data_IF_113614270612
#
_entry.id   IF_113614270612
#
_cell.length_a   1.000
_cell.length_b   1.000
_cell.length_c   1.000
_cell.angle_alpha   90.00
_cell.angle_beta   90.00
_cell.angle_gamma   90.00
#
_symmetry.space_group_name_H-M   'P 1'
#
loop_
_entity.id
_entity.type
_entity.pdbx_description
1 polymer ?
#
# COMPACT_ATOMS: atom_id res chain seq x y z
N UNK A 1 10.94 25.23 6.18
CA UNK A 1 11.09 24.33 5.09
C UNK A 1 11.01 24.10 3.89
N UNK A 2 11.46 23.53 2.76
CA UNK A 2 10.84 23.90 1.76
C UNK A 2 10.17 22.82 1.23
N UNK A 3 8.76 23.11 0.50
CA UNK A 3 7.99 21.66 0.12
C UNK A 3 8.89 20.96 -1.34
N UNK A 4 8.84 19.46 -1.13
CA UNK A 4 9.80 18.96 -1.94
C UNK A 4 8.78 19.02 -3.60
N UNK A 5 9.87 19.33 -4.36
CA UNK A 5 9.06 19.14 -5.68
C UNK A 5 8.61 17.85 -6.32
N UNK A 6 7.37 17.83 -7.28
CA UNK A 6 7.23 17.03 -7.75
C UNK A 6 8.61 16.62 -9.06
N UNK A 7 9.04 15.19 -8.98
CA UNK A 7 9.99 14.22 -9.67
C UNK A 7 9.55 13.40 -10.38
N UNK A 8 8.16 13.21 -10.28
CA UNK A 8 7.52 11.95 -10.77
C UNK A 8 7.80 10.73 -10.12
N UNK A 9 8.75 10.78 -8.51
CA UNK A 9 8.44 9.91 -7.39
C UNK A 9 7.46 9.65 -6.73
N UNK A 10 6.27 10.18 -6.80
CA UNK A 10 5.19 10.28 -5.70
C UNK A 10 3.80 10.16 -6.65
N UNK A 11 3.17 9.68 -6.22
CA UNK A 11 1.71 9.62 -6.60
C UNK A 11 1.08 11.10 -6.73
N UNK A 12 0.83 11.60 -8.40
CA UNK A 12 0.42 12.97 -8.49
C UNK A 12 -0.96 13.48 -7.38
N UNK A 13 -1.76 12.87 -7.21
CA UNK A 13 -2.91 13.03 -6.20
C UNK A 13 -2.48 13.35 -4.52
N UNK A 14 -1.10 12.48 -4.36
CA UNK A 14 -0.85 12.27 -3.09
C UNK A 14 -0.06 13.97 -3.01
N UNK A 15 1.14 14.26 -4.27
CA UNK A 15 1.84 15.12 -3.95
C UNK A 15 1.31 16.36 -4.17
N UNK A 16 -0.12 16.38 -4.84
CA UNK A 16 -0.74 17.66 -5.16
C UNK A 16 -1.55 17.62 -3.50
N UNK A 17 -2.00 16.68 -3.17
CA UNK A 17 -2.91 16.98 -1.78
C UNK A 17 -2.28 17.49 -0.94
N UNK A 18 -0.72 17.06 -0.60
CA UNK A 18 0.47 17.36 0.72
C UNK A 18 0.41 18.90 0.37
N UNK A 19 0.92 19.79 -1.27
CA UNK A 19 0.69 20.68 -1.65
C UNK A 19 -0.31 21.29 -0.99
N UNK A 20 -1.50 21.11 -1.26
CA UNK A 20 -2.80 21.78 -0.90
C UNK A 20 -2.59 22.21 0.48
N UNK A 21 -2.45 21.21 1.38
CA UNK A 21 -2.33 21.27 2.77
C UNK A 21 -1.22 22.52 3.35
N UNK A 22 0.16 22.21 2.62
CA UNK A 22 0.68 23.61 2.87
C UNK A 22 0.56 24.78 2.39
N UNK A 23 -0.46 25.10 1.50
CA UNK A 23 -0.82 26.20 0.90
C UNK A 23 -1.91 26.60 1.64
N UNK A 24 -2.72 26.24 2.46
CA UNK A 24 -3.88 26.30 3.57
C UNK A 24 -3.40 26.87 4.50
N UNK A 25 -2.18 26.65 5.05
CA UNK A 25 -1.16 27.09 6.54
C UNK A 25 -0.63 28.25 5.58
N UNK A 26 -0.12 28.69 4.66
CA UNK A 26 0.46 30.25 3.83
C UNK A 26 -0.57 30.95 3.33
N UNK A 27 -1.78 30.10 3.27
CA UNK A 27 -2.91 31.39 2.63
C UNK A 27 -3.59 32.05 3.82
N UNK A 28 -3.59 31.53 4.97
CA UNK A 28 -4.20 31.90 6.01
C UNK A 28 -2.85 32.65 6.57
N UNK A 29 -1.93 32.82 6.52
CA UNK A 29 -0.68 33.86 7.17
C UNK A 29 0.01 34.90 5.94
N UNK A 30 -0.38 34.93 4.99
CA UNK A 30 0.54 35.43 3.47
C UNK A 30 -0.70 35.85 2.33
N UNK A 31 -1.75 35.34 2.80
CA UNK A 31 -2.87 35.85 1.54
C UNK A 31 -1.96 35.97 -0.13
N UNK A 32 -1.64 34.66 -0.07
CA UNK A 32 -0.80 34.65 -1.70
C UNK A 32 -1.59 34.01 -2.64
N UNK A 33 -1.45 33.52 -4.03
CA UNK A 33 -1.98 32.82 -4.74
C UNK A 33 -1.17 31.52 -5.51
N UNK A 34 -1.57 30.33 -4.63
CA UNK A 34 -0.89 29.51 -4.73
C UNK A 34 -0.59 28.30 -5.72
N UNK A 35 -1.54 28.40 -6.78
CA UNK A 35 -1.43 27.51 -7.98
C UNK A 35 0.11 27.69 -8.69
N UNK A 36 0.25 28.87 -8.80
CA UNK A 36 1.24 29.10 -9.83
C UNK A 36 2.69 28.68 -8.85
N UNK A 37 3.02 28.82 -7.79
CA UNK A 37 3.60 27.93 -6.94
C UNK A 37 3.82 26.82 -7.26
N UNK A 38 2.45 26.10 -6.84
CA UNK A 38 2.76 24.65 -7.11
C UNK A 38 3.00 23.90 -8.29
N UNK A 39 2.86 25.29 -9.78
CA UNK A 39 3.69 24.73 -11.10
C UNK A 39 4.98 24.78 -10.68
N UNK A 40 5.43 26.07 -9.85
CA UNK A 40 7.11 26.26 -9.85
C UNK A 40 7.48 25.24 -9.40
N UNK A 41 7.10 24.14 -8.03
CA UNK A 41 7.61 23.18 -7.95
C UNK A 41 7.70 21.92 -8.60
N UNK A 42 7.60 21.56 -9.61
CA UNK A 42 7.81 20.52 -10.27
C UNK A 42 9.01 20.92 -11.44
N UNK A 43 9.61 19.92 -11.59
CA UNK A 43 10.67 19.69 -11.76
C UNK A 43 11.25 20.00 -13.41
N UNK A 44 11.37 21.02 -13.28
CA UNK A 44 11.77 21.06 -15.17
C UNK A 44 11.79 20.00 -16.06
N UNK A 45 12.90 18.65 -15.95
CA UNK A 45 12.20 17.74 -16.68
C UNK A 45 11.17 17.06 -17.23
N UNK A 46 10.07 17.58 -16.42
CA UNK A 46 8.81 17.57 -16.68
C UNK A 46 8.10 18.45 -17.42
N UNK A 47 7.47 18.21 -18.68
CA UNK A 47 7.29 19.45 -19.17
C UNK A 47 5.55 19.38 -19.29
N UNK A 48 4.93 20.41 -18.93
CA UNK A 48 3.54 20.81 -19.09
C UNK A 48 3.03 21.50 -20.30
N UNK A 49 2.05 21.18 -20.29
CA UNK A 49 1.12 20.96 -21.64
C UNK A 49 0.81 23.04 -21.14
N UNK A 50 0.82 24.06 -21.63
CA UNK A 50 0.03 25.32 -21.61
C UNK A 50 -1.04 25.13 -21.34
N UNK A 51 -1.96 26.08 -20.41
CA UNK A 51 -3.51 25.89 -20.27
C UNK A 51 -3.61 25.46 -18.95
N UNK A 52 -2.74 24.97 -18.24
CA UNK A 52 -2.57 24.70 -16.89
C UNK A 52 -2.98 25.39 -15.80
N UNK A 53 -4.51 25.62 -15.70
CA UNK A 53 -5.03 26.60 -14.80
C UNK A 53 -6.04 26.14 -13.54
N UNK A 54 -5.76 24.98 -13.15
CA UNK A 54 -6.26 24.34 -11.74
C UNK A 54 -5.41 22.95 -11.47
N UNK A 55 -5.72 22.47 -10.22
CA UNK A 55 -5.33 21.32 -10.51
C UNK A 55 -5.62 20.07 -10.59
N UNK A 56 -6.78 19.87 -11.33
CA UNK A 56 -7.19 19.26 -12.03
C UNK A 56 -6.51 18.78 -13.45
N UNK A 57 -6.53 19.75 -13.97
CA UNK A 57 -5.51 19.56 -15.42
C UNK A 57 -3.94 19.40 -15.13
N UNK A 58 -3.20 20.26 -14.03
CA UNK A 58 -2.50 19.96 -13.58
C UNK A 58 -2.39 18.44 -13.51
N UNK A 59 -3.10 17.74 -12.49
CA UNK A 59 -3.32 16.21 -12.31
C UNK A 59 -3.24 15.53 -13.43
N UNK A 60 -3.95 15.32 -14.22
CA UNK A 60 -3.89 15.15 -16.01
C UNK A 60 -2.73 15.25 -16.27
N UNK A 61 -2.03 16.44 -16.16
CA UNK A 61 -0.85 16.65 -17.34
C UNK A 61 0.53 15.79 -16.49
N UNK A 62 0.90 15.69 -15.53
CA UNK A 62 1.76 14.87 -14.03
C UNK A 62 1.47 13.00 -14.69
N UNK A 63 0.23 12.82 -14.49
CA UNK A 63 -0.10 11.68 -14.83
C UNK A 63 0.12 11.12 -16.10
N UNK A 64 0.22 11.93 -17.24
CA UNK A 64 0.28 12.05 -18.62
C UNK A 64 1.92 11.67 -18.98
N UNK A 65 2.78 12.69 -18.18
CA UNK A 65 4.01 12.37 -18.24
C UNK A 65 4.77 10.96 -18.30
N UNK A 66 5.41 10.93 -18.88
CA UNK A 66 6.40 9.37 -19.04
C UNK A 66 6.94 8.92 -17.87
N UNK A 67 7.09 9.77 -16.89
CA UNK A 67 7.85 9.20 -15.22
C UNK A 67 6.61 9.50 -14.17
N UNK A 68 5.19 9.29 -14.70
CA UNK A 68 3.81 8.91 -13.64
C UNK A 68 4.41 7.00 -14.20
N UNK A 69 4.11 6.69 -15.38
CA UNK A 69 4.28 5.54 -16.29
C UNK A 69 5.19 5.26 -15.67
N UNK A 70 6.00 5.40 -15.67
CA UNK A 70 7.58 4.80 -14.91
C UNK A 70 7.41 4.21 -13.47
N UNK A 71 7.03 5.37 -12.95
CA UNK A 71 6.75 5.00 -11.11
C UNK A 71 5.39 4.31 -11.36
N UNK A 72 4.44 4.32 -11.47
CA UNK A 72 3.32 3.19 -11.73
C UNK A 72 3.85 1.68 -11.82
N UNK A 73 4.75 1.64 -13.87
CA UNK A 73 5.24 0.48 -13.34
C UNK A 73 5.85 -0.21 -12.57
N UNK A 74 6.90 0.73 -12.09
CA UNK A 74 7.56 0.27 -11.20
C UNK A 74 7.09 -0.26 -9.66
N UNK A 75 5.65 0.07 -9.66
CA UNK A 75 5.54 -0.26 -8.20
C UNK A 75 4.76 -1.56 -8.42
N UNK A 76 4.06 -1.67 -9.83
CA UNK A 76 3.79 -3.30 -10.23
C UNK A 76 4.81 -4.16 -9.69
N UNK A 77 6.37 -3.79 -10.30
CA UNK A 77 7.21 -4.63 -10.25
C UNK A 77 7.60 -4.98 -8.57
N UNK A 78 7.14 -3.51 -7.55
CA UNK A 78 7.48 -3.83 -6.30
C UNK A 78 6.13 -5.01 -5.79
N UNK A 79 5.16 -4.89 -6.19
CA UNK A 79 4.26 -5.98 -5.77
C UNK A 79 4.77 -7.33 -6.37
N UNK A 80 5.28 -7.48 -7.27
CA UNK A 80 5.26 -8.99 -7.61
C UNK A 80 6.61 -9.31 -7.16
N UNK A 81 7.55 -8.50 -6.57
CA UNK A 81 8.27 -8.98 -5.60
C UNK A 81 8.43 -9.05 -4.19
N UNK A 82 7.38 -8.42 -3.53
CA UNK A 82 6.91 -8.54 -1.92
C UNK A 82 6.16 -10.17 -1.93
N UNK A 83 6.99 -10.13 -0.09
CA UNK A 83 6.78 -11.45 0.25
C UNK A 83 6.23 -10.91 1.54
N UNK A 84 5.27 -11.83 1.48
CA UNK A 84 4.78 -12.29 3.08
C UNK A 84 5.34 -12.60 4.19
N UNK A 85 6.13 -12.68 5.45
CA UNK A 85 6.62 -13.05 6.33
C UNK A 85 6.07 -13.01 7.59
N UNK A 86 5.64 -13.99 8.18
CA UNK A 86 4.76 -14.28 9.48
C UNK A 86 5.59 -13.93 10.69
N UNK A 87 4.86 -12.87 11.58
CA UNK A 87 5.74 -12.60 12.90
C UNK A 87 6.50 -13.87 13.36
N UNK A 88 6.32 -15.12 13.64
CA UNK A 88 7.22 -15.79 14.27
C UNK A 88 8.55 -16.29 13.15
N UNK A 89 8.32 -15.67 12.06
CA UNK A 89 9.58 -15.04 11.37
C UNK A 89 10.08 -14.34 11.50
N UNK A 90 9.61 -13.36 12.34
CA UNK A 90 10.10 -11.81 12.39
C UNK A 90 9.91 -11.09 11.35
N UNK A 91 8.52 -11.52 10.64
CA UNK A 91 7.87 -10.54 10.44
C UNK A 91 7.09 -9.65 10.77
N UNK A 92 6.33 -8.48 9.78
CA UNK A 92 5.42 -6.97 10.43
C UNK A 92 4.20 -7.30 9.82
N UNK A 93 2.80 -8.22 9.77
CA UNK A 93 1.86 -7.68 9.20
C UNK A 93 1.52 -6.84 8.53
N UNK A 94 1.37 -5.80 9.81
CA UNK A 94 0.76 -4.29 9.64
C UNK A 94 1.79 -3.32 8.41
N UNK A 95 2.85 -3.67 8.81
CA UNK A 95 3.88 -3.11 7.96
C UNK A 95 3.70 -3.72 6.30
N UNK A 96 3.46 -5.19 6.05
CA UNK A 96 3.31 -5.81 4.73
C UNK A 96 2.25 -5.41 4.43
N UNK A 97 1.40 -5.36 5.20
CA UNK A 97 -0.44 -4.81 4.64
C UNK A 97 -0.34 -3.51 4.70
N UNK A 98 0.02 -2.54 4.96
CA UNK A 98 0.53 -0.94 4.43
C UNK A 98 1.27 -0.67 3.38
N UNK A 99 2.49 -1.66 3.09
CA UNK A 99 3.32 -1.62 1.81
C UNK A 99 2.28 -1.71 0.47
N UNK A 100 1.52 -3.22 1.07
CA UNK A 100 1.04 -3.70 0.30
C UNK A 100 -0.50 -2.62 -0.29
N UNK A 101 -1.42 -2.22 -0.05
CA UNK A 101 -2.01 -1.08 -0.21
C UNK A 101 -1.17 0.09 -0.74
N UNK A 102 -0.48 0.69 -0.04
CA UNK A 102 0.44 1.79 -1.26
C UNK A 102 1.05 1.45 -2.68
N UNK A 103 1.37 0.30 -2.75
CA UNK A 103 2.11 -0.08 -4.08
C UNK A 103 0.98 0.05 -4.88
N UNK A 104 -0.63 -0.87 -4.29
CA UNK A 104 -1.81 -0.94 -5.17
C UNK A 104 -2.19 0.29 -5.73
N UNK A 105 -1.87 1.29 -4.56
CA UNK A 105 -2.21 2.96 -4.92
C UNK A 105 -1.78 3.53 -5.89
N UNK A 106 -0.28 3.55 -5.86
CA UNK A 106 0.98 3.71 -6.59
C UNK A 106 0.69 3.33 -7.95
N UNK A 107 0.27 1.72 -7.74
CA UNK A 107 0.31 1.46 -9.11
C UNK A 107 -0.96 1.38 -9.77
N UNK A 108 -1.73 2.04 -9.52
CA UNK A 108 -3.01 2.45 -10.15
C UNK A 108 -4.23 0.72 -10.14
N UNK A 109 -3.50 0.19 -9.36
CA UNK A 109 -4.15 -0.86 -9.05
C UNK A 109 -5.98 -1.08 -8.44
N UNK A 110 -6.83 -1.15 -9.51
CA UNK A 110 -8.16 -0.80 -8.64
C UNK A 110 -8.67 -2.01 -8.74
N UNK A 111 -8.72 -2.77 -9.77
CA UNK A 111 -9.42 -4.01 -9.95
C UNK A 111 -9.24 -5.01 -8.54
N UNK A 112 -10.26 -5.26 -8.02
CA UNK A 112 -10.07 -6.19 -7.11
C UNK A 112 -9.56 -7.71 -6.92
N UNK A 113 -9.94 -8.35 -8.07
CA UNK A 113 -9.38 -9.47 -8.50
C UNK A 113 -7.74 -9.46 -8.96
N UNK A 114 -7.09 -7.94 -9.16
CA UNK A 114 -5.86 -8.26 -9.97
C UNK A 114 -5.14 -7.86 -8.24
N UNK A 115 -5.74 -7.47 -7.42
CA UNK A 115 -5.19 -7.58 -5.87
C UNK A 115 -5.28 -8.50 -5.44
N UNK A 116 -6.15 -9.29 -5.46
CA UNK A 116 -6.38 -10.44 -4.90
C UNK A 116 -4.86 -11.40 -5.32
N UNK A 117 -4.81 -11.28 -6.73
CA UNK A 117 -3.86 -12.34 -7.42
C UNK A 117 -2.12 -11.29 -6.86
N UNK A 118 -1.89 -10.02 -6.46
CA UNK A 118 -0.93 -10.09 -5.94
C UNK A 118 -0.59 -10.23 -4.47
N UNK A 119 -1.93 -9.88 -4.18
CA UNK A 119 -1.76 -10.49 -2.23
C UNK A 119 -1.14 -12.18 -2.64
N UNK A 120 -2.16 -12.99 -3.26
CA UNK A 120 -1.85 -14.66 -3.31
C UNK A 120 -0.26 -14.62 -3.84
N UNK A 121 0.38 -14.34 -4.65
CA UNK A 121 1.63 -14.14 -5.11
C UNK A 121 2.67 -14.03 -3.87
N UNK A 122 2.38 -13.15 -3.01
CA UNK A 122 3.36 -12.27 -2.38
C UNK A 122 3.22 -13.64 -1.22
N UNK A 123 2.57 -14.23 -0.88
CA UNK A 123 2.27 -15.37 0.20
C UNK A 123 3.93 -16.96 -0.11
N UNK A 124 3.95 -17.62 0.78
CA UNK A 124 5.30 -18.15 1.21
C UNK A 124 4.97 -19.77 -0.08
N UNK A 125 5.92 -20.22 -1.09
CA UNK A 125 5.41 -20.94 -1.67
C UNK A 125 5.85 -22.04 -1.16
N UNK A 126 5.76 -22.46 0.02
CA UNK A 126 5.80 -23.80 0.39
C UNK A 126 4.78 -24.66 0.70
N UNK A 127 4.54 -26.13 0.29
CA UNK A 127 3.49 -26.92 0.34
C UNK A 127 3.01 -26.89 1.76
N UNK A 128 2.74 -26.16 2.36
CA UNK A 128 1.84 -26.06 3.77
C UNK A 128 2.00 -24.61 3.89
N UNK A 129 0.90 -24.12 3.90
CA UNK A 129 0.04 -22.55 5.03
C UNK A 129 -1.11 -22.82 4.98
N UNK A 130 -1.27 -22.90 5.84
CA UNK A 130 -3.23 -22.72 6.40
C UNK A 130 -3.60 -21.34 5.51
N UNK A 131 -2.77 -20.66 5.73
CA UNK A 131 -3.25 -19.33 4.71
C UNK A 131 -3.65 -19.43 3.70
N UNK A 132 -2.51 -19.81 2.49
CA UNK A 132 -2.99 -20.27 1.10
C UNK A 132 -4.01 -21.04 1.13
N UNK A 133 -4.54 -21.80 1.98
CA UNK A 133 -5.79 -22.90 1.66
C UNK A 133 -7.17 -21.66 2.36
N UNK A 134 -6.94 -21.19 3.69
CA UNK A 134 -8.43 -20.14 3.93
C UNK A 134 -8.14 -18.88 2.95
N UNK A 135 -7.16 -18.66 2.21
CA UNK A 135 -7.29 -17.48 1.57
C UNK A 135 -8.52 -17.93 -0.04
N UNK A 136 -8.28 -19.00 -0.61
CA UNK A 136 -8.83 -18.87 -1.79
C UNK A 136 -10.22 -18.92 -0.70
N UNK A 137 -10.81 -19.65 0.27
CA UNK A 137 -12.00 -19.60 0.16
C UNK A 137 -12.35 -18.29 0.74
N UNK A 138 -11.68 -17.52 1.73
CA UNK A 138 -12.21 -15.96 2.44
C UNK A 138 -12.55 -14.83 1.14
N UNK A 139 -11.48 -15.17 0.21
CA UNK A 139 -11.34 -14.38 -0.83
C UNK A 139 -12.30 -13.86 -1.64
N UNK A 140 -13.54 -15.24 -1.91
CA UNK A 140 -14.33 -15.25 -2.82
C UNK A 140 -15.03 -14.32 -2.64
N UNK A 141 -15.47 -13.58 -1.68
CA UNK A 141 -16.49 -12.08 -1.69
C UNK A 141 -16.11 -11.43 -1.74
N UNK A 142 -14.61 -10.92 -1.41
CA UNK A 142 -14.08 -9.77 -0.78
C UNK A 142 -14.30 -8.57 -1.95
N UNK A 143 -14.72 -7.61 -1.80
CA UNK A 143 -14.63 -6.70 -3.16
C UNK A 143 -14.03 -5.58 -2.60
N UNK A 144 -13.52 -5.22 -1.54
CA UNK A 144 -12.84 -4.07 -1.88
C UNK A 144 -11.20 -4.23 -1.35
N UNK A 145 -10.30 -3.42 -1.27
CA UNK A 145 -9.31 -3.32 -0.63
C UNK A 145 -9.08 -3.59 1.08
N UNK A 146 -10.03 -2.72 1.69
CA UNK A 146 -10.19 -2.78 3.03
C UNK A 146 -10.42 -4.31 3.56
N UNK A 147 -11.21 -4.57 3.03
CA UNK A 147 -11.99 -6.28 3.21
C UNK A 147 -11.13 -7.27 2.71
N UNK A 148 -10.32 -6.63 2.14
CA UNK A 148 -9.10 -8.03 1.48
C UNK A 148 -7.83 -7.42 2.81
N UNK A 149 -7.80 -6.55 3.17
CA UNK A 149 -6.61 -6.29 4.38
C UNK A 149 -7.05 -7.24 5.35
N UNK A 150 -8.56 -6.72 5.73
CA UNK A 150 -9.34 -7.39 7.02
C UNK A 150 -9.53 -8.63 7.34
N UNK A 151 -9.71 -9.52 5.77
CA UNK A 151 -9.95 -11.01 5.84
C UNK A 151 -8.35 -11.45 6.09
N UNK A 152 -7.66 -10.94 5.12
CA UNK A 152 -6.27 -11.31 5.19
C UNK A 152 -5.36 -11.42 6.75
N UNK A 153 -5.90 -10.48 7.33
CA UNK A 153 -5.71 -10.59 9.27
C UNK A 153 -6.21 -11.34 9.66
N UNK A 154 -7.75 -11.55 9.60
CA UNK A 154 -8.50 -12.78 10.10
C UNK A 154 -7.62 -14.09 10.02
N UNK A 155 -7.11 -14.77 9.02
CA UNK A 155 -6.59 -15.40 8.75
C UNK A 155 -5.08 -15.64 9.35
N UNK A 156 -3.82 -14.64 9.05
CA UNK A 156 -2.88 -14.58 10.07
C UNK A 156 -3.25 -15.01 11.53
N UNK A 157 -4.28 -13.97 12.04
CA UNK A 157 -4.56 -14.39 13.63
C UNK A 157 -5.15 -15.58 13.95
N UNK A 158 -5.68 -16.47 12.79
CA UNK A 158 -5.94 -17.78 13.28
C UNK A 158 -4.90 -18.33 12.80
N UNK A 159 -3.97 -18.12 11.75
CA UNK A 159 -2.25 -18.91 11.76
C UNK A 159 -1.92 -18.77 12.70
N UNK A 160 -1.82 -17.94 13.85
CA UNK A 160 -0.39 -17.57 14.67
C UNK A 160 -1.25 -18.60 15.94
N UNK A 161 -3.15 -19.29 15.93
CA UNK A 161 -3.04 -19.55 17.16
C UNK A 161 -2.52 -21.67 16.54
N UNK A 162 -2.34 -21.73 15.58
CA UNK A 162 -2.29 -23.27 15.70
C UNK A 162 -0.89 -23.93 15.48
N UNK A 163 -1.25 -25.19 16.66
CA UNK A 163 -0.08 -25.58 17.01
C UNK A 163 0.56 -26.31 15.53
N UNK A 164 1.56 -26.50 15.50
CA UNK A 164 2.57 -27.20 14.66
C UNK A 164 3.57 -28.21 15.32
N UNK A 165 4.42 -28.70 14.18
CA UNK A 165 5.64 -29.07 14.05
C UNK A 165 6.75 -28.20 14.58
N UNK A 166 7.22 -28.36 15.42
CA UNK A 166 8.09 -27.62 16.00
C UNK A 166 7.60 -26.67 17.45
N UNK A 167 6.48 -26.30 17.48
CA UNK A 167 5.90 -25.88 18.60
C UNK A 167 6.00 -26.07 19.86
N UNK A 168 6.80 -25.25 20.53
CA UNK A 168 6.31 -25.86 22.14
C UNK A 168 5.56 -25.56 22.82
N UNK A 169 4.36 -26.08 23.52
CA UNK A 169 3.31 -26.21 24.08
C UNK A 169 3.23 -26.32 25.42
N UNK A 170 2.73 -25.92 26.45
CA UNK A 170 2.66 -26.24 27.73
C UNK A 170 0.66 -27.24 27.84
N UNK A 171 1.31 -28.11 28.47
CA UNK A 171 0.56 -28.75 29.04
C UNK A 171 -0.47 -28.90 29.94
N UNK A 172 -1.90 -28.11 30.12
CA UNK A 172 -2.47 -28.32 31.62
C UNK A 172 -3.10 -29.65 31.73
N UNK A 173 -3.00 -30.26 33.09
CA UNK A 173 -3.19 -31.37 33.51
C UNK A 173 -5.08 -30.68 33.86
N UNK A 174 -6.39 -31.40 33.22
CA UNK A 174 -7.45 -30.92 33.69
C UNK A 174 -7.90 -31.01 35.09
N UNK A 175 -7.39 -32.48 35.49
CA UNK A 175 -7.96 -32.81 37.30
C UNK A 175 -7.19 -31.86 37.93
N UNK A 176 -5.53 -31.87 38.04
CA UNK A 176 -4.99 -31.04 38.96
C UNK A 176 -4.00 -29.79 38.66
N UNK A 177 -4.48 -29.05 37.51
CA UNK A 177 -4.33 -27.74 37.18
C UNK A 177 -2.95 -27.41 37.10
N UNK A 178 -1.74 -28.94 37.44
CA UNK A 178 -0.62 -28.51 36.82
C UNK A 178 -0.11 -28.70 35.21
N UNK A 179 1.31 -28.27 34.67
CA UNK A 179 1.26 -28.18 34.17
C UNK A 179 2.39 -28.80 33.64
N UNK A 180 2.54 -29.81 32.41
CA UNK A 180 3.89 -30.59 31.93
C UNK A 180 4.38 -29.79 30.76
#
# INVERSE_FOLDING_TARGET
MDFPKYDGNIHPDEWINDIQKYDSFWKARYGIEYFNTAVSLIDPIIKLPTGIDNYEKLRNALKDDISFTIFKNTNKRKLLSLKYIPERKGGDTSKFISTFRKLCYNGEINDIEEQKKYLFKSLPSNHFDYISNEFYKRMKNVNSINELAKEFENIVLEESNLIRKGSIVALKHVATGKYL
#
